data_IF_226416731798
#
_entry.id   IF_226416731798
#
_cell.length_a   1.000
_cell.length_b   1.000
_cell.length_c   1.000
_cell.angle_alpha   90.00
_cell.angle_beta   90.00
_cell.angle_gamma   90.00
#
_symmetry.space_group_name_H-M   'P 1'
#
loop_
_entity.id
_entity.type
_entity.pdbx_description
1 polymer ?
#
# COMPACT_ATOMS: atom_id res chain seq x y z
N UNK A 1 -5.80 -20.72 8.34
CA UNK A 1 -4.03 -19.78 7.75
C UNK A 1 -3.29 -19.56 8.62
N UNK A 2 -3.17 -19.92 10.10
CA UNK A 2 -2.18 -19.86 11.33
C UNK A 2 -1.01 -20.81 11.17
N UNK A 3 -1.45 -21.90 10.87
CA UNK A 3 -0.45 -23.26 10.35
C UNK A 3 0.74 -22.56 9.24
N UNK A 4 0.40 -21.86 8.31
CA UNK A 4 1.23 -21.62 7.18
C UNK A 4 1.82 -20.24 7.41
N UNK A 5 1.63 -19.69 8.55
CA UNK A 5 2.20 -18.39 9.02
C UNK A 5 3.45 -19.12 9.77
N UNK A 6 3.32 -20.04 10.83
CA UNK A 6 4.10 -20.80 11.51
C UNK A 6 5.26 -21.71 10.76
N UNK A 7 4.81 -22.05 9.54
CA UNK A 7 5.44 -23.11 8.56
C UNK A 7 6.59 -21.70 7.85
N UNK A 8 6.11 -20.39 7.43
CA UNK A 8 6.98 -19.56 6.79
C UNK A 8 7.79 -19.04 7.89
N UNK A 9 7.37 -18.67 9.47
CA UNK A 9 8.54 -18.20 10.20
C UNK A 9 9.24 -18.74 10.35
N UNK A 10 9.15 -20.10 10.33
CA UNK A 10 10.28 -21.46 10.48
C UNK A 10 10.87 -21.55 9.54
N UNK A 11 10.56 -21.41 8.29
CA UNK A 11 11.22 -21.27 7.30
C UNK A 11 12.08 -19.49 7.15
N UNK A 12 12.09 -18.96 7.94
CA UNK A 12 12.82 -17.82 8.13
C UNK A 12 12.01 -16.44 7.69
N UNK A 13 10.63 -16.11 7.32
CA UNK A 13 10.53 -14.98 7.58
C UNK A 13 10.02 -14.47 8.58
N UNK A 14 10.25 -13.26 8.86
CA UNK A 14 10.30 -11.97 9.63
C UNK A 14 9.63 -11.23 10.62
N UNK A 15 8.07 -11.83 9.72
CA UNK A 15 7.08 -11.11 10.10
C UNK A 15 6.01 -11.03 8.54
N UNK A 16 4.89 -10.34 8.35
CA UNK A 16 4.20 -9.98 7.29
C UNK A 16 3.56 -8.29 6.89
N UNK A 17 3.25 -8.18 5.55
CA UNK A 17 2.69 -6.88 5.84
C UNK A 17 1.35 -6.62 4.75
N UNK A 18 0.32 -5.92 5.38
CA UNK A 18 -0.73 -6.07 4.62
C UNK A 18 -1.16 -4.71 4.04
N UNK A 19 -1.55 -4.62 3.26
CA UNK A 19 -2.46 -3.24 2.83
C UNK A 19 -4.31 -3.48 3.02
N UNK A 20 -4.40 -2.58 3.71
CA UNK A 20 -6.14 -2.77 4.29
C UNK A 20 -6.98 -1.67 3.45
N UNK A 21 -7.03 -1.42 2.41
CA UNK A 21 -7.75 -0.62 1.58
C UNK A 21 -8.79 -0.81 1.04
N UNK A 22 -9.67 -2.17 1.27
CA UNK A 22 -10.78 -2.47 0.43
C UNK A 22 -11.33 -2.42 -0.93
N UNK A 23 -12.53 -2.65 -1.12
CA UNK A 23 -13.13 -3.80 -2.67
C UNK A 23 -12.76 -2.35 -3.22
N UNK A 24 -12.63 -1.27 -3.21
CA UNK A 24 -12.15 0.21 -4.27
C UNK A 24 -10.56 0.66 -4.19
N UNK A 25 -10.04 -0.48 -3.78
CA UNK A 25 -8.47 0.17 -3.67
C UNK A 25 -7.97 0.85 -4.88
N UNK A 26 -7.44 1.74 -4.90
CA UNK A 26 -6.64 2.39 -6.13
C UNK A 26 -4.91 1.50 -6.18
N UNK A 27 -4.63 0.59 -5.66
CA UNK A 27 -3.50 -0.64 -5.83
C UNK A 27 -4.21 -2.10 -5.78
N UNK A 28 -3.85 -2.15 -7.04
CA UNK A 28 -4.16 -3.23 -7.67
C UNK A 28 -3.22 -4.65 -7.38
N UNK A 29 -4.28 -5.87 -7.85
CA UNK A 29 -2.91 -6.75 -7.49
C UNK A 29 -2.69 -6.92 -9.07
N UNK A 30 -2.23 -8.34 -9.47
CA UNK A 30 -1.48 -8.77 -10.65
C UNK A 30 -2.66 -9.00 -12.07
N UNK A 31 -3.88 -8.83 -11.62
CA UNK A 31 -4.92 -9.41 -12.00
C UNK A 31 -5.76 -7.74 -12.25
N UNK A 32 -5.65 -6.42 -11.08
CA UNK A 32 -6.04 -5.62 -12.01
C UNK A 32 -7.20 -5.70 -10.67
N UNK A 33 -7.38 -6.56 -9.83
CA UNK A 33 -8.41 -6.84 -8.71
C UNK A 33 -7.55 -6.22 -7.26
N UNK A 34 -8.71 -6.43 -6.01
CA UNK A 34 -7.90 -4.94 -5.08
C UNK A 34 -7.08 -6.86 -4.58
N UNK A 35 -5.94 -6.53 -3.95
CA UNK A 35 -4.98 -7.44 -3.47
C UNK A 35 -5.81 -8.01 -2.11
N UNK A 36 -5.26 -8.90 -1.95
CA UNK A 36 -6.44 -10.02 -0.77
C UNK A 36 -6.11 -9.68 0.87
N UNK A 37 -5.27 -8.52 0.87
CA UNK A 37 -5.59 -8.20 2.16
C UNK A 37 -6.41 -7.25 2.10
N UNK A 38 -6.59 -6.41 1.10
CA UNK A 38 -7.38 -5.25 1.08
C UNK A 38 -9.46 -5.76 1.43
N UNK A 39 -9.68 -7.17 0.78
CA UNK A 39 -10.72 -7.63 1.31
C UNK A 39 -11.02 -8.64 2.18
N UNK A 40 -9.91 -8.53 3.02
CA UNK A 40 -9.79 -9.61 4.42
C UNK A 40 -10.54 -9.36 6.00
N UNK A 41 -11.31 -10.21 6.09
CA UNK A 41 -11.62 -9.61 7.70
C UNK A 41 -10.79 -9.37 8.18
N UNK A 42 -11.58 -8.37 8.88
CA UNK A 42 -10.60 -7.84 10.43
C UNK A 42 -10.04 -9.09 11.74
N UNK A 43 -11.12 -9.57 11.37
CA UNK A 43 -10.83 -10.66 12.29
C UNK A 43 -10.31 -11.87 11.99
N UNK A 44 -9.57 -12.10 10.98
CA UNK A 44 -8.86 -13.19 10.31
C UNK A 44 -7.41 -12.22 10.26
N UNK A 45 -7.64 -11.52 9.94
CA UNK A 45 -5.92 -10.41 10.20
C UNK A 45 -5.75 -10.29 11.88
N UNK A 46 -6.37 -10.24 12.42
CA UNK A 46 -6.39 -10.58 13.89
C UNK A 46 -5.82 -11.56 14.43
N UNK A 47 -6.27 -12.82 13.77
CA UNK A 47 -6.36 -14.12 14.29
C UNK A 47 -4.45 -14.33 13.58
N UNK A 48 -4.20 -13.91 12.80
CA UNK A 48 -3.19 -14.06 12.00
C UNK A 48 -1.62 -13.50 12.48
N UNK A 49 -2.27 -11.85 13.27
CA UNK A 49 -1.55 -11.34 13.95
C UNK A 49 -1.22 -12.19 15.25
N UNK A 50 -2.09 -12.92 15.99
CA UNK A 50 -2.24 -13.48 17.40
C UNK A 50 -0.91 -14.23 17.16
N UNK A 51 -0.69 -15.25 15.88
CA UNK A 51 0.49 -15.89 15.74
C UNK A 51 2.04 -15.38 15.88
N UNK A 52 2.26 -14.06 16.11
CA UNK A 52 3.52 -13.63 16.47
C UNK A 52 3.47 -13.39 17.67
N UNK A 53 2.34 -13.32 18.16
CA UNK A 53 2.09 -12.88 20.03
C UNK A 53 2.30 -14.42 20.71
N UNK A 54 2.01 -15.61 19.80
CA UNK A 54 2.15 -16.85 20.80
C UNK A 54 3.50 -17.31 20.24
N UNK A 55 4.37 -16.72 18.94
CA UNK A 55 5.79 -17.34 19.04
C UNK A 55 6.76 -16.53 19.31
N UNK A 56 6.63 -14.73 20.21
CA UNK A 56 7.05 -13.59 20.22
C UNK A 56 7.89 -13.43 19.13
N UNK A 57 7.79 -13.34 18.07
CA UNK A 57 8.81 -13.05 17.27
C UNK A 57 8.01 -12.46 15.73
N UNK A 58 8.69 -11.93 15.09
CA UNK A 58 8.42 -11.15 13.64
C UNK A 58 7.70 -10.15 14.24
N UNK A 59 7.65 -9.03 13.30
CA UNK A 59 6.65 -7.99 13.19
C UNK A 59 5.32 -7.88 12.03
N UNK A 60 4.69 -6.72 11.98
CA UNK A 60 3.37 -5.79 10.95
C UNK A 60 3.90 -4.86 10.19
N UNK A 61 3.76 -4.98 9.26
CA UNK A 61 3.77 -3.81 8.49
C UNK A 61 1.90 -3.64 7.93
N UNK A 62 1.60 -2.55 7.91
CA UNK A 62 0.54 -1.80 7.61
C UNK A 62 0.59 -0.88 7.21
N UNK A 63 -0.34 -0.75 5.84
CA UNK A 63 -0.77 0.57 5.66
C UNK A 63 -2.57 0.43 5.14
N UNK A 64 -3.35 1.21 5.78
CA UNK A 64 -4.92 1.57 5.98
C UNK A 64 -5.23 2.68 5.45
N UNK A 65 -6.82 2.38 4.50
CA UNK A 65 -7.59 3.68 4.07
C UNK A 65 -8.55 2.56 3.70
N UNK A 66 -9.52 2.09 4.04
CA UNK A 66 -10.71 1.25 4.03
C UNK A 66 -11.66 2.06 2.55
N UNK A 67 -11.83 3.30 2.20
CA UNK A 67 -12.21 4.33 1.29
C UNK A 67 -11.73 3.82 0.22
N UNK A 68 -10.30 3.38 0.05
CA UNK A 68 -9.88 2.76 -1.41
C UNK A 68 -8.54 3.77 -1.72
N UNK A 69 -8.13 4.90 -0.83
CA UNK A 69 -7.43 6.17 -1.34
C UNK A 69 -6.02 5.91 0.02
N UNK A 70 -5.05 5.50 -0.41
CA UNK A 70 -3.76 5.90 0.31
C UNK A 70 -3.55 6.72 1.20
N UNK A 71 -3.75 7.74 0.18
CA UNK A 71 -3.53 9.68 0.30
C UNK A 71 -4.89 9.53 1.86
N UNK A 72 -6.02 9.32 1.99
CA UNK A 72 -6.25 9.08 3.11
C UNK A 72 -6.14 8.49 4.37
N UNK A 73 -5.69 7.87 4.34
CA UNK A 73 -4.55 7.10 5.48
C UNK A 73 -4.43 7.82 6.71
N UNK A 74 -5.10 7.18 7.89
CA UNK A 74 -5.54 8.32 9.15
C UNK A 74 -6.76 7.95 9.87
N UNK A 75 -7.39 7.80 8.95
CA UNK A 75 -9.37 7.63 9.60
C UNK A 75 -9.06 7.25 10.59
N UNK A 76 -10.22 7.88 11.76
CA UNK A 76 -9.90 7.44 13.04
C UNK A 76 -10.22 5.65 13.14
N UNK A 77 -11.01 5.21 12.18
CA UNK A 77 -11.60 3.75 12.17
C UNK A 77 -10.12 2.79 11.84
N UNK A 78 -9.05 3.11 11.26
CA UNK A 78 -8.58 2.77 10.42
C UNK A 78 -7.13 2.52 11.53
N UNK A 79 -7.05 3.43 12.09
CA UNK A 79 -6.21 4.08 13.16
C UNK A 79 -6.03 3.41 14.69
N UNK A 80 -7.78 3.17 14.98
CA UNK A 80 -8.22 2.26 15.91
C UNK A 80 -7.62 0.79 15.61
N UNK A 81 -8.34 0.78 13.96
CA UNK A 81 -7.42 -1.28 13.75
C UNK A 81 -6.21 -1.20 13.79
N UNK A 82 -5.49 -0.38 13.40
CA UNK A 82 -4.16 -0.29 13.87
C UNK A 82 -3.48 -0.86 15.35
N UNK A 83 -4.29 0.01 16.13
CA UNK A 83 -4.24 -0.35 18.04
C UNK A 83 -4.34 -1.93 18.10
N UNK A 84 -5.60 -2.49 17.40
CA UNK A 84 -5.90 -4.03 17.84
C UNK A 84 -5.37 -4.84 17.13
N UNK A 85 -4.40 -4.39 16.12
CA UNK A 85 -3.56 -5.39 15.51
C UNK A 85 -1.93 -5.26 16.08
N UNK A 86 -1.93 -4.37 16.75
CA UNK A 86 -0.54 -3.94 17.65
C UNK A 86 -0.90 -4.82 18.78
N UNK A 87 -1.89 -4.71 19.42
CA UNK A 87 -2.57 -5.46 20.76
C UNK A 87 -2.55 -7.45 20.28
N UNK A 88 -2.98 -7.46 19.34
CA UNK A 88 -3.41 -8.97 19.53
C UNK A 88 -1.67 -9.60 18.74
N UNK A 89 -1.01 -8.66 18.30
CA UNK A 89 0.09 -9.12 17.74
C UNK A 89 1.10 -9.44 18.63
N UNK A 90 1.06 -8.07 19.85
CA UNK A 90 2.51 -8.20 20.77
C UNK A 90 3.68 -7.75 20.18
N UNK A 91 3.59 -7.68 18.89
CA UNK A 91 5.07 -7.45 18.35
C UNK A 91 4.96 -6.10 17.55
N UNK A 92 6.02 -5.73 17.11
CA UNK A 92 5.94 -4.22 16.52
C UNK A 92 5.23 -4.02 15.02
N UNK A 93 4.98 -2.84 15.29
CA UNK A 93 4.24 -2.95 14.25
C UNK A 93 4.35 -1.32 13.51
N UNK A 94 4.67 -1.57 11.97
CA UNK A 94 5.43 -0.73 11.19
C UNK A 94 4.19 -0.05 9.97
N UNK A 95 3.75 1.05 10.99
CA UNK A 95 2.80 1.84 10.27
C UNK A 95 3.04 3.04 9.09
N UNK A 96 2.60 2.54 7.38
CA UNK A 96 2.68 3.37 6.42
C UNK A 96 2.12 4.14 5.68
N UNK A 97 2.05 5.16 5.04
CA UNK A 97 3.31 6.41 5.40
C UNK A 97 3.27 7.36 6.42
N UNK A 98 4.25 7.64 6.44
CA UNK A 98 3.92 8.76 7.57
C UNK A 98 4.76 10.32 6.58
N UNK A 99 4.27 10.94 5.82
CA UNK A 99 4.62 11.56 4.77
C UNK A 99 4.08 12.97 4.61
N UNK A 100 4.97 14.27 5.15
CA UNK A 100 4.33 15.12 4.25
C UNK A 100 4.11 15.75 3.30
N UNK A 101 2.94 15.82 2.95
CA UNK A 101 2.27 16.00 1.65
C UNK A 101 1.92 17.65 1.56
N UNK A 102 1.95 18.74 0.45
CA UNK A 102 1.72 19.51 0.60
C UNK A 102 0.10 20.19 0.55
N UNK A 103 -0.73 19.03 -0.08
CA UNK A 103 -1.66 18.98 0.21
C UNK A 103 -2.68 18.95 1.74
N UNK A 104 -2.19 18.14 2.25
CA UNK A 104 -2.34 17.50 3.64
C UNK A 104 -1.14 18.48 4.78
N UNK A 105 -1.06 19.18 4.74
CA UNK A 105 0.10 20.06 5.71
C UNK A 105 0.03 19.53 7.12
N UNK A 106 -1.08 19.31 7.88
CA UNK A 106 -1.19 18.60 9.15
C UNK A 106 -1.49 17.07 9.14
N UNK A 107 -1.55 16.32 7.87
CA UNK A 107 -1.42 14.60 8.78
C UNK A 107 -0.41 14.23 9.22
N UNK A 108 0.63 14.12 8.82
CA UNK A 108 1.60 14.12 8.80
C UNK A 108 2.03 14.37 10.79
N UNK A 109 1.67 15.55 11.08
CA UNK A 109 1.88 15.94 12.66
C UNK A 109 0.73 15.33 13.36
N UNK A 110 -0.54 14.90 12.63
CA UNK A 110 -1.60 14.15 13.22
C UNK A 110 -0.94 12.84 13.41
N UNK A 111 -0.27 12.42 12.53
CA UNK A 111 0.11 10.82 12.36
C UNK A 111 1.33 10.65 13.73
N UNK A 112 2.26 11.67 13.90
CA UNK A 112 3.23 11.83 14.90
C UNK A 112 2.71 11.95 16.25
N UNK A 113 1.85 12.97 16.72
CA UNK A 113 0.61 12.86 17.46
C UNK A 113 0.01 11.52 17.87
N UNK A 114 -0.76 10.63 17.19
CA UNK A 114 -1.00 9.26 17.40
C UNK A 114 -0.31 8.30 17.60
N UNK A 115 0.64 8.48 16.96
CA UNK A 115 1.85 7.24 16.79
C UNK A 115 2.78 7.56 18.23
N UNK A 116 2.97 8.61 19.03
CA UNK A 116 3.45 9.13 20.43
C UNK A 116 2.35 8.54 21.33
N UNK A 117 0.87 8.89 21.48
CA UNK A 117 0.17 8.51 22.31
C UNK A 117 -0.20 7.02 22.65
N UNK A 118 -0.01 5.85 21.13
CA UNK A 118 0.72 4.99 21.24
C UNK A 118 1.38 4.07 21.79
N UNK A 119 2.89 4.77 22.05
CA UNK A 119 3.44 4.08 22.22
C UNK A 119 3.64 4.74 23.88
N UNK A 120 2.85 5.64 24.05
CA UNK A 120 2.96 5.74 25.95
C UNK A 120 1.95 4.78 25.89
N UNK A 121 1.02 4.56 25.76
CA UNK A 121 -0.02 3.32 26.17
C UNK A 121 0.60 2.09 26.41
N UNK A 122 2.47 1.86 25.53
CA UNK A 122 2.77 0.64 25.01
C UNK A 122 2.41 -0.26 23.88
N UNK A 123 1.80 0.45 23.18
CA UNK A 123 1.68 0.15 21.78
C UNK A 123 3.10 0.40 21.20
N UNK A 124 3.53 -0.96 20.52
CA UNK A 124 4.76 -0.76 19.89
C UNK A 124 4.76 -0.60 18.24
N UNK A 125 4.18 0.90 17.96
CA UNK A 125 3.69 1.28 16.80
C UNK A 125 4.95 2.40 16.36
N UNK A 126 5.49 1.91 14.95
CA UNK A 126 6.35 2.96 14.31
C UNK A 126 5.89 3.44 13.11
N UNK A 127 6.32 4.71 12.72
CA UNK A 127 5.54 5.03 11.67
C UNK A 127 6.93 4.71 10.61
N UNK A 128 6.47 4.42 9.51
CA UNK A 128 7.37 4.63 8.62
C UNK A 128 7.35 6.17 7.81
N UNK A 129 8.36 6.63 8.27
CA UNK A 129 8.70 8.08 7.69
C UNK A 129 9.67 8.58 6.41
N UNK A 130 8.40 9.49 5.77
CA UNK A 130 9.29 9.45 4.53
C UNK A 130 9.72 10.64 4.45
N UNK A 131 11.01 11.01 4.32
CA UNK A 131 11.32 12.51 5.11
C UNK A 131 12.64 12.49 3.86
N UNK A 132 12.47 12.14 2.57
CA UNK A 132 13.17 12.80 1.51
C UNK A 132 12.86 12.29 0.47
N UNK A 133 12.39 13.23 -0.39
CA UNK A 133 12.02 12.57 -1.87
C UNK A 133 12.98 11.60 -2.27
N UNK A 134 11.84 10.53 -2.67
CA UNK A 134 12.75 9.45 -3.38
C UNK A 134 12.20 9.42 -5.14
N UNK A 135 13.01 9.72 -5.97
CA UNK A 135 12.86 9.57 -7.60
C UNK A 135 13.12 8.04 -7.42
N UNK A 136 12.00 7.98 -8.45
CA UNK A 136 11.39 6.68 -9.15
C UNK A 136 12.11 6.33 -10.30
N UNK A 137 12.92 5.50 -10.34
CA UNK A 137 13.10 4.48 -11.81
C UNK A 137 12.33 3.26 -12.37
N UNK A 138 11.38 3.25 -12.92
CA UNK A 138 10.58 1.86 -13.25
C UNK A 138 10.26 1.60 -14.41
N UNK A 139 10.20 0.67 -15.05
CA UNK A 139 9.53 0.02 -16.30
C UNK A 139 8.23 -0.39 -16.01
N UNK A 140 7.63 0.31 -17.49
CA UNK A 140 5.97 -0.95 -17.54
C UNK A 140 6.05 -1.79 -17.32
N UNK A 141 7.29 -3.49 -17.31
CA UNK A 141 7.46 -3.88 -16.87
C UNK A 141 6.55 -4.73 -15.92
N UNK A 142 7.03 -4.51 -14.58
CA UNK A 142 6.83 -5.27 -13.83
C UNK A 142 5.97 -4.47 -13.12
N UNK A 143 5.84 -2.63 -13.18
CA UNK A 143 5.22 -1.95 -12.27
C UNK A 143 4.72 -0.92 -12.97
N UNK A 144 3.38 -0.49 -12.67
CA UNK A 144 3.32 0.55 -13.58
C UNK A 144 2.21 1.51 -11.88
N UNK A 145 2.13 2.81 -11.51
CA UNK A 145 1.56 3.49 -10.25
C UNK A 145 0.31 4.38 -10.93
N UNK A 146 -0.64 3.73 -11.59
CA UNK A 146 -1.04 4.32 -12.33
C UNK A 146 -2.81 3.76 -12.40
N UNK A 147 -2.44 2.75 -11.41
CA UNK A 147 -4.06 1.58 -11.45
C UNK A 147 -4.70 2.32 -10.77
N UNK A 148 -5.08 3.88 -10.52
CA UNK A 148 -6.21 4.28 -10.04
C UNK A 148 -7.31 5.01 -11.51
N UNK A 149 -6.54 5.05 -12.73
CA UNK A 149 -7.58 4.87 -13.88
C UNK A 149 -7.70 3.43 -14.02
N UNK A 150 -9.01 3.59 -14.51
CA UNK A 150 -9.02 1.91 -15.22
C UNK A 150 -8.54 1.95 -16.36
N UNK A 151 -8.44 2.62 -17.80
CA UNK A 151 -7.76 2.24 -18.56
C UNK A 151 -6.44 1.94 -18.59
N UNK A 152 -5.75 3.00 -17.20
CA UNK A 152 -4.03 2.63 -17.47
C UNK A 152 -4.43 1.48 -16.69
N UNK A 153 -4.64 0.93 -15.57
CA UNK A 153 -5.27 -0.74 -14.69
C UNK A 153 -5.13 -1.45 -16.11
N UNK A 154 -6.33 -1.41 -17.06
CA UNK A 154 -6.59 -2.02 -18.27
C UNK A 154 -5.29 -2.37 -19.22
N UNK A 155 -4.08 -1.55 -19.31
CA UNK A 155 -3.61 -1.70 -20.54
C UNK A 155 -2.67 -2.21 -19.64
N UNK A 156 -2.15 -2.26 -18.71
CA UNK A 156 -0.77 -3.00 -18.13
C UNK A 156 -1.12 -4.12 -17.25
N UNK A 157 -2.37 -4.81 -17.71
CA UNK A 157 -2.44 -6.00 -16.84
C UNK A 157 -2.57 -7.32 -18.20
N UNK A 158 -1.82 -8.44 -17.64
CA UNK A 158 -1.90 -9.73 -18.38
C UNK A 158 -0.20 -9.69 -19.05
N UNK A 159 0.23 -10.74 -19.90
CA UNK A 159 1.37 -10.72 -20.44
C UNK A 159 2.18 -9.85 -21.20
N UNK A 160 3.43 -9.20 -21.47
CA UNK A 160 3.81 -8.56 -22.29
C UNK A 160 3.39 -8.42 -23.70
N UNK A 161 3.19 -9.57 -24.35
CA UNK A 161 2.86 -9.16 -25.76
C UNK A 161 0.91 -8.67 -25.33
N UNK A 162 0.22 -8.89 -24.31
CA UNK A 162 -0.95 -8.39 -24.20
C UNK A 162 -0.93 -7.06 -24.14
N UNK A 163 -0.23 -6.43 -23.25
CA UNK A 163 0.05 -5.52 -22.37
C UNK A 163 0.52 -4.42 -23.93
N UNK A 164 1.49 -4.89 -24.45
CA UNK A 164 1.50 -4.29 -25.84
C UNK A 164 0.81 -3.91 -27.40
N UNK A 165 -0.35 -4.99 -26.95
CA UNK A 165 -1.15 -5.09 -28.20
C UNK A 165 -2.30 -3.88 -27.47
N UNK A 166 -2.58 -3.93 -26.38
CA UNK A 166 -3.59 -3.17 -25.67
C UNK A 166 -2.76 -1.44 -25.44
N UNK A 167 -1.65 -1.04 -25.24
CA UNK A 167 -1.01 -0.20 -25.45
C UNK A 167 -0.66 0.52 -26.58
N UNK A 168 -0.92 -0.45 -27.74
CA UNK A 168 -1.37 0.21 -29.31
C UNK A 168 -2.30 0.70 -29.54
N UNK A 169 -3.26 0.12 -28.96
CA UNK A 169 -5.00 0.69 -29.47
C UNK A 169 -5.19 1.85 -28.87
N UNK A 170 -5.50 2.61 -30.30
CA UNK A 170 -6.17 4.03 -30.05
C UNK A 170 -7.18 3.86 -29.17
N UNK A 171 -8.26 3.43 -29.18
CA UNK A 171 -9.00 3.55 -27.91
C UNK A 171 -8.54 3.68 -26.62
N UNK A 172 -8.40 2.64 -26.24
CA UNK A 172 -6.98 2.39 -25.41
C UNK A 172 -6.39 4.30 -24.53
N UNK A 173 -5.45 4.12 -25.64
CA UNK A 173 -5.09 5.35 -25.35
C UNK A 173 -5.56 7.05 -25.31
N UNK A 174 -6.64 6.95 -26.03
CA UNK A 174 -7.64 8.26 -25.59
C UNK A 174 -8.44 7.91 -24.32
N UNK A 175 -8.72 6.86 -23.78
CA UNK A 175 -9.27 6.87 -22.45
C UNK A 175 -8.02 7.34 -21.12
N UNK A 176 -6.80 6.54 -21.69
CA UNK A 176 -5.60 6.81 -20.91
C UNK A 176 -5.62 8.29 -20.41
N UNK A 177 -5.72 8.93 -21.49
CA UNK A 177 -5.44 10.63 -21.63
C UNK A 177 -6.54 11.06 -20.98
N UNK A 178 -8.08 10.57 -21.55
CA UNK A 178 -9.32 11.42 -20.41
C UNK A 178 -8.85 11.48 -19.34
N UNK A 179 -8.17 10.26 -18.32
CA UNK A 179 -8.18 9.76 -17.22
C UNK A 179 -7.09 10.57 -16.32
N UNK A 180 -6.05 11.41 -17.07
CA UNK A 180 -5.20 10.97 -16.78
C UNK A 180 -5.52 12.24 -15.06
N UNK A 181 -6.31 13.09 -15.41
CA UNK A 181 -6.70 13.45 -14.04
C UNK A 181 -7.21 12.71 -12.58
N UNK A 182 -7.15 11.43 -12.95
CA UNK A 182 -7.47 10.36 -11.84
C UNK A 182 -5.85 10.09 -11.63
N UNK A 183 -5.09 10.11 -11.94
CA UNK A 183 -3.54 9.34 -11.44
C UNK A 183 -3.49 9.84 -10.28
N UNK A 184 -2.86 8.81 -8.95
CA UNK A 184 -2.53 9.18 -8.44
C UNK A 184 -0.95 9.39 -8.27
N UNK A 185 -0.28 10.38 -8.45
CA UNK A 185 1.39 9.87 -9.06
C UNK A 185 2.08 10.45 -7.35
N UNK A 186 1.62 10.35 -6.73
CA UNK A 186 2.57 10.58 -5.23
C UNK A 186 3.59 9.64 -5.40
N UNK A 187 3.53 8.75 -5.97
CA UNK A 187 4.95 8.09 -5.76
C UNK A 187 6.02 8.37 -6.74
N UNK A 188 5.74 8.58 -8.33
CA UNK A 188 6.15 8.58 -9.22
C UNK A 188 6.85 10.39 -9.54
N UNK A 189 6.04 11.19 -8.88
CA UNK A 189 6.47 12.55 -8.72
C UNK A 189 5.89 13.16 -9.85
N UNK A 190 5.46 14.29 -9.99
CA UNK A 190 4.73 15.14 -11.21
C UNK A 190 3.89 14.17 -12.34
N UNK A 191 3.31 15.23 -13.08
CA UNK A 191 2.74 14.56 -14.61
C UNK A 191 3.27 13.16 -15.72
N UNK A 192 2.93 12.28 -15.83
CA UNK A 192 2.99 11.71 -17.37
C UNK A 192 4.08 12.41 -18.06
N UNK A 193 3.69 13.68 -18.77
CA UNK A 193 4.06 14.01 -19.05
C UNK A 193 6.16 14.81 -18.77
N UNK A 194 6.25 14.64 -17.60
CA UNK A 194 7.55 15.02 -16.88
C UNK A 194 8.19 13.45 -17.17
N UNK A 195 7.70 12.59 -17.39
CA UNK A 195 8.85 11.38 -17.15
C UNK A 195 9.77 11.35 -18.25
N UNK A 196 10.94 10.87 -17.95
CA UNK A 196 12.27 11.29 -18.62
C UNK A 196 12.26 9.30 -18.85
N UNK A 197 12.38 9.45 -20.24
CA UNK A 197 13.00 7.77 -20.97
C UNK A 197 14.61 7.69 -20.99
N UNK A 198 14.82 6.69 -20.16
CA UNK A 198 16.11 7.03 -20.51
C UNK A 198 16.53 5.21 -20.89
N UNK A 199 17.20 5.04 -21.53
CA UNK A 199 17.56 3.97 -22.15
C UNK A 199 18.54 3.17 -21.55
N UNK A 200 18.11 2.03 -21.67
CA UNK A 200 18.22 1.23 -20.53
C UNK A 200 19.80 0.58 -21.26
N UNK A 201 21.18 0.68 -20.31
CA UNK A 201 22.25 0.32 -20.78
C UNK A 201 22.90 -1.18 -21.12
#
# INVERSE_FOLDING_TARGET
>A
MKRLINEAMDAGMMGFAIQRLGKHSLQADFDGTPMPTDCMDDGDLLELASVLAERGDGFIQTIQAQDGDPLKNGSARDLKFVEKLAEAAQRPILYNVVAAVDEYPDAHKKALAWLADCNERGLRIFGQGLTVRSPFQFTLEHWNLYDSSPAWNEATQGTNAERMVKLADPDVRRRMIEEDETLITLGVGGPIAGLKVQDTP
#
